data_IF_979385066906
#
_entry.id   IF_979385066906
#
_cell.length_a   1.000
_cell.length_b   1.000
_cell.length_c   1.000
_cell.angle_alpha   90.00
_cell.angle_beta   90.00
_cell.angle_gamma   90.00
#
_symmetry.space_group_name_H-M   'P 1'
#
loop_
_entity.id
_entity.type
_entity.pdbx_description
1 polymer ?
#
# COMPACT_ATOMS: atom_id res chain seq x y z
N UNK A 1 8.13 -25.69 -5.23
CA UNK A 1 7.24 -25.69 -4.15
C UNK A 1 5.97 -25.06 -4.62
N UNK A 2 4.71 -25.71 -4.74
CA UNK A 2 3.80 -25.60 -5.16
C UNK A 2 2.88 -24.89 -4.00
N UNK A 3 3.35 -23.98 -2.87
CA UNK A 3 2.57 -23.48 -2.07
C UNK A 3 2.12 -21.99 -2.21
N UNK A 4 0.96 -21.40 -2.43
CA UNK A 4 1.05 -20.30 -2.81
C UNK A 4 0.56 -19.45 -1.79
N UNK A 5 1.39 -18.05 -1.47
CA UNK A 5 0.97 -17.34 -0.61
C UNK A 5 -0.26 -16.68 -0.60
N UNK A 6 -0.59 -15.95 0.39
CA UNK A 6 -1.94 -15.07 0.42
C UNK A 6 -1.61 -14.25 0.19
N UNK A 7 -2.77 -12.83 -0.55
CA UNK A 7 -2.77 -11.84 -1.13
C UNK A 7 -2.96 -10.85 -0.62
N UNK A 8 -2.26 -9.73 0.19
CA UNK A 8 -2.52 -8.59 -0.09
C UNK A 8 -2.18 -8.17 -1.12
N UNK A 9 -3.18 -7.05 -1.91
CA UNK A 9 -2.73 -6.55 -2.74
C UNK A 9 -3.48 -4.65 -2.70
N UNK A 10 -3.12 -3.89 -3.05
CA UNK A 10 -3.15 -2.73 -3.26
C UNK A 10 -4.19 -1.91 -4.35
N UNK A 11 -3.98 -2.51 -5.35
CA UNK A 11 -4.40 -2.86 -6.91
C UNK A 11 -4.58 -4.46 -7.40
N UNK A 12 -5.91 -4.09 -8.55
CA UNK A 12 -6.78 -5.44 -8.83
C UNK A 12 -6.52 -4.87 -10.54
N UNK A 13 -6.39 -5.67 -11.38
CA UNK A 13 -6.55 -5.21 -12.75
C UNK A 13 -7.40 -6.55 -13.28
N UNK A 14 -8.38 -6.12 -13.38
CA UNK A 14 -9.13 -7.33 -14.37
C UNK A 14 -10.20 -6.68 -15.61
N UNK A 15 -10.59 -8.12 -16.54
CA UNK A 15 -11.07 -7.88 -17.53
C UNK A 15 -12.71 -8.61 -17.55
N UNK A 16 -13.98 -7.53 -16.98
CA UNK A 16 -15.47 -8.03 -16.70
C UNK A 16 -15.54 -9.09 -18.21
N UNK A 17 -15.23 -8.73 -19.02
CA UNK A 17 -14.91 -10.17 -20.49
C UNK A 17 -14.98 -11.23 -20.14
N UNK A 18 -14.06 -11.55 -19.68
CA UNK A 18 -13.32 -12.42 -19.39
C UNK A 18 -13.03 -12.89 -17.63
N UNK A 19 -13.36 -12.57 -17.19
CA UNK A 19 -13.45 -12.64 -15.48
C UNK A 19 -14.95 -12.61 -14.68
N UNK A 20 -16.18 -12.66 -15.63
CA UNK A 20 -17.81 -12.93 -14.96
C UNK A 20 -17.39 -13.63 -13.95
N UNK A 21 -16.88 -14.90 -13.83
CA UNK A 21 -17.21 -15.95 -13.08
C UNK A 21 -16.60 -15.52 -11.58
N UNK A 22 -15.20 -14.98 -11.81
CA UNK A 22 -14.79 -14.54 -10.53
C UNK A 22 -15.36 -13.21 -10.08
N UNK A 23 -15.79 -12.20 -10.89
CA UNK A 23 -15.88 -11.35 -10.20
C UNK A 23 -17.43 -12.12 -8.86
N UNK A 24 -18.50 -12.40 -9.73
CA UNK A 24 -19.61 -13.36 -9.06
C UNK A 24 -19.09 -14.61 -7.61
N UNK A 25 -18.20 -14.63 -8.25
CA UNK A 25 -17.91 -16.00 -6.89
C UNK A 25 -17.06 -15.21 -5.77
N UNK A 26 -15.71 -13.93 -6.54
CA UNK A 26 -15.32 -13.42 -5.21
C UNK A 26 -16.12 -12.09 -4.75
N UNK A 27 -17.70 -11.44 -5.21
CA UNK A 27 -18.69 -11.51 -4.03
C UNK A 27 -19.30 -12.39 -3.60
N UNK A 28 -19.26 -13.37 -3.96
CA UNK A 28 -20.09 -14.38 -2.87
C UNK A 28 -18.96 -14.64 -1.19
N UNK A 29 -18.01 -15.05 -1.94
CA UNK A 29 -16.94 -14.87 -0.91
C UNK A 29 -16.80 -13.89 0.34
N UNK A 30 -16.38 -12.64 -0.44
CA UNK A 30 -16.97 -11.44 0.10
C UNK A 30 -17.82 -11.04 1.55
N UNK A 31 -18.98 -11.60 0.45
CA UNK A 31 -20.29 -11.36 1.23
C UNK A 31 -19.99 -12.34 2.65
N UNK A 32 -20.17 -13.20 2.52
CA UNK A 32 -19.37 -14.24 3.46
C UNK A 32 -17.92 -14.19 4.24
N UNK A 33 -17.50 -13.23 4.01
CA UNK A 33 -15.87 -13.24 4.04
C UNK A 33 -15.60 -13.77 5.47
N UNK A 34 -16.15 -12.44 6.33
CA UNK A 34 -15.58 -12.37 7.74
C UNK A 34 -15.87 -13.28 8.46
N UNK A 35 -16.79 -13.98 7.82
CA UNK A 35 -17.33 -15.44 8.85
C UNK A 35 -16.63 -16.52 8.35
N UNK A 36 -16.20 -16.81 7.47
CA UNK A 36 -16.12 -17.78 6.66
C UNK A 36 -14.79 -17.97 6.00
N UNK A 37 -15.25 -17.11 4.67
CA UNK A 37 -13.63 -17.34 3.42
C UNK A 37 -12.36 -16.68 4.14
N UNK A 38 -12.33 -15.42 4.66
CA UNK A 38 -11.27 -14.89 4.97
C UNK A 38 -10.52 -15.76 5.58
N UNK A 39 -11.40 -15.41 6.97
CA UNK A 39 -10.16 -16.83 8.08
C UNK A 39 -9.63 -18.09 7.23
N UNK A 40 -10.41 -18.63 6.63
CA UNK A 40 -10.15 -19.76 5.84
C UNK A 40 -8.90 -19.44 4.52
N UNK A 41 -9.32 -18.04 4.24
CA UNK A 41 -7.89 -18.26 2.66
C UNK A 41 -6.73 -17.36 3.47
N UNK A 42 -6.56 -16.41 4.65
CA UNK A 42 -5.62 -16.01 4.98
C UNK A 42 -5.36 -16.54 6.39
N UNK A 43 -5.52 -18.33 6.65
CA UNK A 43 -5.43 -18.34 8.46
C UNK A 43 -4.70 -17.29 9.43
N UNK A 44 -5.94 -16.35 9.08
CA UNK A 44 -5.78 -15.67 10.35
C UNK A 44 -4.56 -14.64 10.25
N UNK A 45 -3.66 -14.66 8.83
CA UNK A 45 -2.75 -13.52 9.06
C UNK A 45 -2.96 -12.32 8.62
N UNK A 46 -2.28 -10.95 9.41
CA UNK A 46 -2.34 -9.92 9.22
C UNK A 46 -2.61 -9.41 7.93
N UNK A 47 -3.51 -7.83 7.88
CA UNK A 47 -4.32 -7.82 6.26
C UNK A 47 -5.67 -8.48 6.33
N UNK A 48 -5.77 -9.75 6.77
CA UNK A 48 -7.53 -10.33 6.13
C UNK A 48 -8.21 -9.66 5.77
N UNK A 49 -8.81 -10.03 4.37
CA UNK A 49 -9.90 -9.14 3.61
C UNK A 49 -10.19 -9.32 2.28
N UNK A 50 -10.68 -8.81 1.85
CA UNK A 50 -11.07 -9.10 0.17
C UNK A 50 -11.06 -9.28 -0.55
N UNK A 51 -9.13 -9.19 -0.58
CA UNK A 51 -8.36 -8.71 -1.54
C UNK A 51 -7.82 -10.54 -2.16
N UNK A 52 -8.60 -11.52 -0.92
CA UNK A 52 -7.68 -12.91 -0.90
C UNK A 52 -9.04 -13.68 -1.64
N UNK A 53 -9.90 -13.18 -2.05
CA UNK A 53 -11.37 -13.70 -2.62
C UNK A 53 -11.36 -13.74 -3.78
N UNK A 54 -9.96 -12.84 -4.60
CA UNK A 54 -10.10 -12.49 -6.22
C UNK A 54 -9.49 -14.00 -7.46
N UNK A 55 -8.58 -14.41 -6.25
CA UNK A 55 -7.43 -15.33 -6.74
C UNK A 55 -8.25 -16.68 -6.61
N UNK A 56 -8.55 -17.01 -5.05
CA UNK A 56 -9.13 -18.33 -5.25
C UNK A 56 -10.62 -18.20 -5.94
N UNK A 57 -11.26 -17.17 -6.27
CA UNK A 57 -12.38 -17.44 -7.19
C UNK A 57 -11.95 -17.39 -8.95
N UNK A 58 -10.59 -16.91 -9.45
CA UNK A 58 -10.36 -17.34 -10.44
C UNK A 58 -10.04 -18.76 -10.97
N UNK A 59 -9.16 -18.84 -9.73
CA UNK A 59 -8.77 -20.34 -9.49
C UNK A 59 -9.86 -20.97 -9.80
N UNK A 60 -11.17 -21.23 -8.82
CA UNK A 60 -12.43 -22.10 -8.56
C UNK A 60 -13.13 -22.23 -9.88
N UNK A 61 -13.10 -20.95 -10.68
CA UNK A 61 -13.50 -21.04 -12.08
C UNK A 61 -12.95 -21.45 -13.40
N UNK A 62 -11.60 -21.78 -12.99
CA UNK A 62 -10.39 -21.58 -14.19
C UNK A 62 -10.27 -20.31 -15.01
N UNK A 63 -10.26 -19.43 -14.42
CA UNK A 63 -10.50 -17.75 -15.18
C UNK A 63 -8.83 -17.88 -15.25
N UNK A 64 -8.13 -17.49 -15.98
CA UNK A 64 -6.75 -16.98 -16.16
C UNK A 64 -6.48 -15.87 -15.23
N UNK A 65 -5.34 -16.12 -14.71
CA UNK A 65 -4.95 -14.81 -13.77
C UNK A 65 -3.25 -14.52 -13.75
N UNK A 66 -2.95 -13.36 -13.25
CA UNK A 66 -0.97 -13.45 -12.73
C UNK A 66 -1.16 -13.04 -11.75
N UNK A 67 -0.49 -13.20 -10.83
CA UNK A 67 0.05 -12.77 -9.28
C UNK A 67 0.95 -12.44 -9.27
N UNK A 68 1.59 -11.44 -8.90
CA UNK A 68 2.69 -10.56 -8.89
C UNK A 68 3.33 -11.29 -8.12
N UNK A 69 4.57 -11.70 -8.64
CA UNK A 69 5.34 -12.36 -7.45
C UNK A 69 6.54 -11.55 -6.41
N UNK A 70 7.12 -10.64 -7.02
CA UNK A 70 7.82 -9.36 -5.93
C UNK A 70 7.17 -9.18 -5.12
N UNK A 71 7.55 -9.91 -4.03
CA UNK A 71 7.06 -9.40 -2.53
C UNK A 71 7.23 -7.93 -2.38
N UNK A 72 6.14 -7.21 -1.53
CA UNK A 72 5.59 -6.09 -0.90
C UNK A 72 7.27 -5.46 -0.55
N UNK A 73 7.50 -4.20 -0.37
CA UNK A 73 8.26 -3.85 0.56
C UNK A 73 8.06 -2.88 1.31
N UNK A 74 7.99 -2.85 2.75
CA UNK A 74 7.39 -1.73 3.37
C UNK A 74 8.12 -0.39 3.44
N UNK A 75 7.85 0.38 3.37
CA UNK A 75 8.48 1.84 3.54
C UNK A 75 8.20 3.00 4.32
N UNK A 76 9.42 3.27 5.24
CA UNK A 76 8.92 3.88 6.38
C UNK A 76 9.93 5.12 6.48
N UNK A 77 10.44 5.38 7.70
CA UNK A 77 11.78 5.74 8.38
C UNK A 77 11.96 5.42 9.56
N UNK A 78 13.17 5.69 9.97
CA UNK A 78 13.85 4.67 10.80
C UNK A 78 13.93 5.37 12.11
N UNK A 79 13.76 4.89 13.07
CA UNK A 79 13.32 5.34 14.56
C UNK A 79 14.26 4.40 15.65
N UNK A 80 14.30 4.76 16.79
CA UNK A 80 15.19 4.08 18.05
C UNK A 80 14.64 2.28 17.91
N UNK A 81 13.61 1.92 17.68
CA UNK A 81 12.29 0.97 18.14
C UNK A 81 12.89 -0.40 16.23
N UNK A 82 13.06 0.49 15.78
CA UNK A 82 13.13 0.31 13.82
C UNK A 82 12.65 0.77 12.70
N UNK A 83 11.65 0.52 12.42
CA UNK A 83 11.47 1.40 11.21
C UNK A 83 9.71 1.37 11.42
N UNK A 84 9.54 2.48 11.81
CA UNK A 84 8.15 3.33 11.54
C UNK A 84 7.82 2.88 9.68
N UNK A 85 7.26 2.00 9.86
CA UNK A 85 7.06 1.12 8.29
C UNK A 85 5.09 2.25 8.40
N UNK A 86 5.00 2.95 7.02
CA UNK A 86 3.87 3.57 6.95
C UNK A 86 3.21 3.60 5.47
N UNK A 87 4.10 2.88 4.56
CA UNK A 87 3.42 2.41 3.29
C UNK A 87 3.77 1.19 3.16
N UNK A 88 3.60 0.62 1.59
CA UNK A 88 4.18 -0.38 1.22
C UNK A 88 4.11 -0.34 -0.34
N UNK A 89 5.16 -0.41 -0.92
CA UNK A 89 5.59 -0.46 -2.10
C UNK A 89 5.06 -2.04 -3.16
N UNK A 90 4.64 -1.77 -3.76
CA UNK A 90 4.22 -2.43 -4.91
C UNK A 90 4.44 -2.18 -6.40
N UNK A 91 5.04 -3.62 -6.85
CA UNK A 91 5.92 -3.49 -8.16
C UNK A 91 5.19 -3.84 -9.72
N UNK A 92 5.82 -3.38 -10.51
CA UNK A 92 5.32 -3.21 -11.61
C UNK A 92 4.97 -4.80 -12.11
N UNK A 93 3.70 -4.69 -12.87
CA UNK A 93 3.10 -6.53 -13.25
C UNK A 93 3.40 -6.89 -14.25
N UNK A 94 4.14 -5.92 -15.32
CA UNK A 94 4.94 -6.68 -16.65
C UNK A 94 6.14 -6.46 -16.18
N UNK A 95 6.70 -6.19 -15.74
CA UNK A 95 8.44 -6.23 -15.37
C UNK A 95 8.08 -7.60 -14.42
N UNK A 96 7.57 -7.92 -13.52
CA UNK A 96 7.66 -9.10 -13.16
C UNK A 96 7.22 -10.46 -13.97
N UNK A 97 6.20 -10.54 -14.76
CA UNK A 97 5.37 -11.45 -15.33
C UNK A 97 6.76 -11.21 -16.52
N UNK A 98 7.16 -10.12 -17.49
CA UNK A 98 8.64 -10.84 -18.12
C UNK A 98 9.80 -11.08 -17.71
N UNK A 99 10.22 -11.62 -16.19
CA UNK A 99 11.07 -12.26 -15.79
C UNK A 99 10.61 -13.59 -15.24
N UNK A 100 8.98 -13.78 -15.12
CA UNK A 100 9.12 -14.62 -14.12
C UNK A 100 8.88 -15.93 -15.64
N UNK A 101 8.20 -15.28 -16.46
CA UNK A 101 8.19 -16.17 -18.23
C UNK A 101 9.42 -16.39 -18.00
N UNK A 102 10.58 -16.35 -18.08
CA UNK A 102 11.93 -16.54 -18.19
C UNK A 102 12.31 -17.68 -17.15
N UNK A 103 11.67 -17.95 -16.38
CA UNK A 103 12.17 -18.68 -15.10
C UNK A 103 12.74 -18.33 -14.27
N UNK A 104 12.96 -17.32 -14.04
CA UNK A 104 13.83 -16.16 -12.85
C UNK A 104 12.65 -15.80 -11.89
N UNK A 105 12.66 -15.82 -10.62
CA UNK A 105 11.84 -15.83 -10.03
C UNK A 105 12.63 -14.89 -8.50
N UNK A 106 12.46 -13.73 -8.42
CA UNK A 106 13.30 -12.65 -7.18
C UNK A 106 13.16 -13.49 -5.83
N UNK A 107 11.37 -13.69 -6.02
CA UNK A 107 10.84 -14.48 -4.56
C UNK A 107 11.81 -15.92 -3.86
N UNK A 108 12.58 -16.66 -4.96
CA UNK A 108 13.11 -18.11 -4.89
C UNK A 108 15.18 -17.77 -4.49
N UNK A 109 15.42 -15.90 -4.67
CA UNK A 109 16.51 -15.40 -4.82
C UNK A 109 17.19 -15.86 -6.04
N UNK A 110 16.78 -15.97 -6.85
CA UNK A 110 17.16 -15.68 -8.37
C UNK A 110 17.47 -14.27 -8.77
N UNK A 111 18.95 -14.51 -9.52
CA UNK A 111 19.48 -13.02 -9.48
C UNK A 111 18.74 -12.23 -11.12
N UNK A 112 18.16 -11.20 -10.41
CA UNK A 112 17.89 -10.24 -11.28
C UNK A 112 17.50 -9.04 -11.15
N UNK A 113 17.76 -8.10 -11.63
CA UNK A 113 17.61 -6.69 -11.62
C UNK A 113 16.16 -6.30 -10.04
N UNK A 114 16.12 -5.58 -9.61
CA UNK A 114 14.92 -4.95 -9.30
C UNK A 114 13.98 -4.43 -10.29
N UNK A 115 12.94 -4.47 -9.64
CA UNK A 115 11.66 -3.99 -10.61
C UNK A 115 11.50 -2.70 -9.65
N UNK A 116 10.43 -1.44 -10.89
CA UNK A 116 10.51 -0.45 -10.70
C UNK A 116 8.98 -0.68 -10.31
N UNK A 117 9.13 0.23 -8.59
CA UNK A 117 7.93 0.67 -7.75
C UNK A 117 6.75 0.94 -8.81
N UNK A 118 5.55 0.68 -8.93
CA UNK A 118 4.51 0.59 -9.44
C UNK A 118 3.01 1.53 -8.65
N UNK A 119 2.82 1.28 -7.44
CA UNK A 119 2.28 1.65 -6.36
C UNK A 119 2.13 1.87 -5.09
N UNK A 120 2.18 2.64 -4.26
CA UNK A 120 2.65 3.07 -2.88
C UNK A 120 1.08 3.30 -2.23
N UNK A 121 1.13 1.94 -1.56
CA UNK A 121 0.04 2.15 -0.96
C UNK A 121 0.40 2.52 1.21
N UNK A 122 -0.19 3.74 1.07
CA UNK A 122 0.27 4.55 2.46
C UNK A 122 -0.96 4.43 3.44
N UNK A 123 -0.97 3.35 4.45
CA UNK A 123 -1.80 2.45 5.12
C UNK A 123 -1.53 2.31 6.31
N UNK A 124 -0.82 3.13 7.49
CA UNK A 124 -0.58 2.49 8.76
C UNK A 124 0.11 4.06 9.38
N UNK A 125 -0.38 4.88 9.88
CA UNK A 125 -1.39 5.17 9.73
C UNK A 125 -2.17 5.28 8.85
N UNK A 126 -3.39 5.64 8.33
CA UNK A 126 -3.96 6.07 7.48
C UNK A 126 -3.91 7.96 7.18
N UNK A 127 -3.06 8.31 5.98
CA UNK A 127 -2.52 9.94 5.93
C UNK A 127 -3.77 10.82 5.81
N UNK A 128 -4.91 10.59 6.74
CA UNK A 128 -5.81 11.63 7.00
C UNK A 128 -5.57 12.79 7.59
N UNK A 129 -5.30 14.23 7.11
CA UNK A 129 -4.91 15.16 6.72
C UNK A 129 -5.56 15.73 8.55
N UNK A 130 -6.86 15.43 8.75
CA UNK A 130 -7.47 15.50 10.42
C UNK A 130 -6.78 14.86 11.47
N UNK A 131 -5.89 13.94 11.26
CA UNK A 131 -5.24 12.96 12.36
C UNK A 131 -3.78 12.56 12.10
N UNK A 132 -3.31 12.82 10.80
CA UNK A 132 -1.54 12.38 10.71
C UNK A 132 -1.07 13.11 12.23
N UNK A 133 -1.04 13.34 12.47
CA UNK A 133 -0.28 14.69 13.38
C UNK A 133 -1.07 14.22 14.72
N UNK A 134 -1.99 13.36 15.07
CA UNK A 134 -2.02 12.59 16.44
C UNK A 134 -1.23 11.74 17.06
N UNK A 135 -1.31 11.17 17.94
CA UNK A 135 -0.28 10.24 18.78
C UNK A 135 -0.45 8.77 18.08
N UNK A 136 -0.06 8.24 17.05
CA UNK A 136 -0.54 6.90 16.36
C UNK A 136 0.76 5.68 17.04
N UNK A 137 0.51 4.53 16.97
CA UNK A 137 1.77 3.41 16.60
C UNK A 137 2.29 3.42 15.93
N UNK A 138 2.70 3.71 14.81
CA UNK A 138 3.44 4.41 13.73
C UNK A 138 3.50 5.74 13.57
N UNK A 139 4.48 6.71 13.31
CA UNK A 139 4.44 8.21 13.45
C UNK A 139 4.97 8.47 12.19
N UNK A 140 4.36 8.69 10.88
CA UNK A 140 4.70 9.17 9.90
C UNK A 140 5.69 10.61 9.60
N UNK A 141 5.06 11.18 10.08
CA UNK A 141 5.53 12.52 10.61
C UNK A 141 6.49 13.00 11.38
N UNK A 142 6.70 12.49 12.40
CA UNK A 142 7.50 12.81 13.28
C UNK A 142 9.07 12.02 13.18
N UNK A 143 9.83 12.37 13.91
CA UNK A 143 11.10 11.31 14.78
C UNK A 143 10.76 10.89 16.27
N UNK A 144 11.28 10.16 16.82
CA UNK A 144 11.35 10.10 18.22
C UNK A 144 11.24 11.16 19.12
N UNK A 145 12.07 12.20 18.80
CA UNK A 145 12.27 13.67 19.83
C UNK A 145 10.82 14.58 19.32
N UNK A 146 10.34 14.11 18.24
CA UNK A 146 9.05 14.82 18.34
C UNK A 146 9.42 16.18 17.06
N UNK A 147 10.63 16.37 16.50
CA UNK A 147 11.03 16.92 15.05
C UNK A 147 10.16 16.15 13.99
N UNK A 148 10.07 17.34 13.19
CA UNK A 148 9.22 16.61 11.81
C UNK A 148 10.17 16.06 10.79
N UNK A 149 9.75 14.77 10.42
CA UNK A 149 10.41 13.96 9.29
C UNK A 149 9.68 13.96 8.01
N UNK A 150 10.17 13.08 6.84
CA UNK A 150 9.92 12.79 5.83
C UNK A 150 9.43 11.07 6.01
N UNK A 151 8.19 10.84 5.73
CA UNK A 151 7.73 9.35 5.56
C UNK A 151 8.59 8.43 5.40
N UNK A 152 9.10 8.67 4.53
CA UNK A 152 9.39 7.33 3.37
C UNK A 152 10.99 7.91 2.95
N UNK A 153 11.78 7.21 3.99
CA UNK A 153 13.40 7.74 3.87
C UNK A 153 13.87 5.99 3.86
N UNK A 154 13.40 4.65 4.05
CA UNK A 154 13.86 3.15 4.09
C UNK A 154 13.25 2.95 3.31
N UNK A 155 13.51 1.76 2.66
CA UNK A 155 15.03 1.33 1.81
C UNK A 155 15.14 2.12 0.90
N UNK A 156 16.50 2.72 1.54
CA UNK A 156 17.12 3.91 0.39
C UNK A 156 17.27 3.51 -1.26
N UNK A 157 17.22 1.93 -1.66
CA UNK A 157 17.18 1.18 -2.43
C UNK A 157 16.01 1.53 -3.39
N UNK A 158 15.09 1.08 -2.98
CA UNK A 158 13.23 1.48 -3.07
C UNK A 158 12.79 3.03 -3.58
N UNK A 159 13.59 3.66 -2.25
CA UNK A 159 12.96 4.85 -1.84
C UNK A 159 13.59 6.12 -3.01
N UNK A 160 14.77 5.57 -3.43
CA UNK A 160 15.75 5.57 -4.31
C UNK A 160 15.12 6.10 -5.81
N UNK A 161 14.96 4.46 -6.00
CA UNK A 161 14.51 4.38 -7.45
C UNK A 161 13.13 5.24 -7.75
N UNK A 162 12.04 5.30 -7.00
CA UNK A 162 10.83 6.15 -6.93
C UNK A 162 10.96 7.12 -7.11
N UNK A 163 11.90 7.94 -5.92
CA UNK A 163 12.23 8.93 -6.52
C UNK A 163 13.00 10.02 -7.50
N UNK A 164 13.46 8.99 -8.34
CA UNK A 164 13.95 9.52 -9.75
C UNK A 164 13.91 9.91 -10.70
N UNK A 165 12.55 10.56 -10.96
CA UNK A 165 11.77 11.35 -11.38
C UNK A 165 11.78 12.33 -10.83
N UNK A 166 10.76 12.14 -9.74
CA UNK A 166 10.06 13.11 -9.04
C UNK A 166 10.15 13.26 -7.82
N UNK A 167 10.02 14.15 -6.94
CA UNK A 167 9.79 13.29 -5.28
C UNK A 167 8.34 13.15 -5.23
N UNK A 168 8.64 11.61 -5.18
CA UNK A 168 7.21 11.55 -5.04
C UNK A 168 6.34 11.38 -3.79
N UNK A 169 7.05 11.66 -2.87
CA UNK A 169 6.52 12.06 -1.55
C UNK A 169 6.25 13.35 -1.16
N UNK A 170 7.47 14.14 -2.19
CA UNK A 170 6.76 15.98 -1.91
C UNK A 170 5.28 15.94 -2.55
N UNK A 171 5.17 15.45 -3.85
CA UNK A 171 3.93 15.06 -4.65
C UNK A 171 2.82 14.63 -3.56
N UNK A 172 2.81 13.61 -3.28
CA UNK A 172 2.33 12.86 -2.06
C UNK A 172 1.60 14.05 -1.20
N UNK A 173 2.24 14.39 -0.49
CA UNK A 173 2.08 15.61 0.68
C UNK A 173 1.52 16.77 0.16
N UNK A 174 1.74 17.20 -1.20
CA UNK A 174 1.09 18.21 -2.02
C UNK A 174 -0.27 17.90 -1.85
N UNK A 175 -0.94 17.08 -2.51
CA UNK A 175 -2.11 16.06 -2.36
C UNK A 175 -2.48 16.41 -1.40
N UNK A 176 -1.91 16.02 -0.10
CA UNK A 176 -2.64 16.55 1.22
C UNK A 176 -2.40 17.45 1.38
N UNK A 177 -2.19 18.26 1.23
CA UNK A 177 -2.01 20.12 1.49
C UNK A 177 -3.39 20.39 1.03
N UNK A 178 -3.72 19.84 -0.43
CA UNK A 178 -4.60 20.38 -1.27
C UNK A 178 -5.67 19.77 -0.45
N UNK A 179 -5.96 19.02 -0.11
CA UNK A 179 -6.89 17.73 0.68
C UNK A 179 -7.41 18.59 1.82
N UNK A 180 -6.80 18.86 2.86
CA UNK A 180 -6.68 19.58 4.21
C UNK A 180 -7.58 20.91 3.78
N UNK A 181 -6.37 21.59 2.95
CA UNK A 181 -7.21 23.25 2.73
C UNK A 181 -8.39 23.28 1.98
N UNK A 182 -8.81 22.79 0.89
CA UNK A 182 -9.86 22.71 0.12
C UNK A 182 -11.32 21.68 1.03
N UNK A 183 -11.12 20.67 1.61
CA UNK A 183 -11.80 19.99 2.57
C UNK A 183 -12.30 19.97 4.03
N UNK A 184 -11.34 21.07 4.61
CA UNK A 184 -11.43 21.19 6.21
C UNK A 184 -13.10 21.59 6.08
N UNK A 185 -13.51 21.49 7.16
CA UNK A 185 -15.19 21.28 7.97
C UNK A 185 -16.12 21.01 6.55
N UNK A 186 -16.21 20.39 5.18
CA UNK A 186 -16.77 19.67 4.19
C UNK A 186 -16.97 17.90 4.55
N UNK A 187 -16.01 17.47 5.25
CA UNK A 187 -16.02 15.99 6.21
C UNK A 187 -16.85 15.91 7.41
N UNK A 188 -17.65 15.00 7.03
CA UNK A 188 -18.21 14.29 8.60
C UNK A 188 -17.67 14.33 9.86
N UNK A 189 -16.67 13.38 9.16
CA UNK A 189 -15.48 13.00 10.16
C UNK A 189 -14.30 14.27 10.76
N UNK A 190 -14.30 15.34 10.14
CA UNK A 190 -13.99 16.61 10.54
C UNK A 190 -14.67 17.59 11.20
N UNK A 191 -15.62 17.50 11.64
CA UNK A 191 -16.70 18.02 12.33
C UNK A 191 -16.20 18.66 13.51
N UNK A 192 -15.57 17.40 14.33
CA UNK A 192 -14.61 17.82 15.56
C UNK A 192 -13.17 18.28 15.45
N UNK A 193 -13.07 18.46 14.61
CA UNK A 193 -11.36 19.31 13.86
C UNK A 193 -11.53 20.44 13.73
N UNK A 194 -10.33 21.56 13.82
CA UNK A 194 -10.13 22.49 13.20
C UNK A 194 -8.79 22.74 13.06
N UNK A 195 -8.60 23.51 12.15
CA UNK A 195 -6.74 23.98 11.95
C UNK A 195 -5.83 23.18 11.43
N UNK A 196 -6.90 22.50 10.71
CA UNK A 196 -6.25 21.09 9.55
C UNK A 196 -5.14 21.27 8.26
N UNK A 197 -5.56 22.32 7.52
CA UNK A 197 -5.07 23.06 6.61
C UNK A 197 -3.56 23.57 7.51
N UNK A 198 -3.76 24.15 8.12
CA UNK A 198 -2.64 25.22 8.95
C UNK A 198 -1.57 24.13 9.81
N UNK A 199 -2.17 22.38 10.27
CA UNK A 199 -1.08 21.89 10.69
C UNK A 199 -0.16 21.50 9.36
N UNK A 200 -1.07 20.65 8.69
CA UNK A 200 -0.62 20.29 7.51
C UNK A 200 0.35 21.19 6.81
N UNK A 201 0.17 22.74 6.46
CA UNK A 201 1.11 23.84 5.69
C UNK A 201 2.16 23.66 6.50
N UNK A 202 2.10 23.56 8.11
CA UNK A 202 3.32 23.66 9.07
C UNK A 202 4.51 22.44 8.64
N UNK A 203 3.59 21.60 8.54
CA UNK A 203 4.84 20.17 8.24
C UNK A 203 5.26 20.12 7.10
N UNK A 204 4.52 20.66 6.05
CA UNK A 204 5.17 20.97 4.35
C UNK A 204 6.36 22.42 4.71
N UNK A 205 5.81 23.30 5.69
CA UNK A 205 7.06 24.38 5.18
C UNK A 205 8.50 23.72 6.16
N UNK A 206 8.38 22.51 7.07
CA UNK A 206 9.52 22.55 7.75
C UNK A 206 10.26 21.34 7.11
N UNK A 207 9.47 20.05 6.16
CA UNK A 207 10.11 19.26 5.45
C UNK A 207 10.71 19.83 3.94
N UNK A 208 9.72 19.90 2.97
CA UNK A 208 9.62 20.32 1.83
C UNK A 208 10.12 21.78 1.00
N UNK A 209 10.55 22.54 1.94
CA UNK A 209 10.25 23.96 1.63
C UNK A 209 11.58 24.16 2.69
#
# INVERSE_FOLDING_TARGET
>A
MNLRQSTESGELLLSKKTHPLTLLLSTYYNYWGPSHYWPLLSQGAAGEGDKETFLAAAMTSNEPFYQVSESICALGHGTAGGMAGSAMAQFNPMQDFALTSQGKWRVRGDSASGLDVFFIHANFPKFNPATIFENHEVNPAFMDDGSYTRAWTIPEDVVGRVNKRVDVEREFWREIVWTACELEGKFVSWEDYGGICDGVKEYWRNVFE
#
